data_IF_736842996912
#
_entry.id   IF_736842996912
#
_cell.length_a   1.000
_cell.length_b   1.000
_cell.length_c   1.000
_cell.angle_alpha   90.00
_cell.angle_beta   90.00
_cell.angle_gamma   90.00
#
_symmetry.space_group_name_H-M   'P 1'
#
loop_
_entity.id
_entity.type
_entity.pdbx_description
1 polymer ?
#
# COMPACT_ATOMS: atom_id res chain seq x y z
N UNK A 1 -8.30 -4.67 -5.16
CA UNK A 1 -8.66 -3.01 -5.99
C UNK A 1 -7.32 -2.50 -6.27
N UNK A 2 -7.68 -2.29 -7.54
CA UNK A 2 -6.61 -1.49 -8.67
C UNK A 2 -6.60 0.29 -8.66
N UNK A 3 -5.76 1.11 -8.34
CA UNK A 3 -5.93 2.15 -8.07
C UNK A 3 -4.75 2.63 -8.70
N UNK A 4 -4.68 4.13 -9.17
CA UNK A 4 -3.56 4.50 -9.76
C UNK A 4 -3.40 6.30 -8.60
N UNK A 5 -2.61 6.43 -8.31
CA UNK A 5 -2.06 7.54 -7.66
C UNK A 5 -1.53 8.90 -8.80
N UNK A 6 -2.05 10.01 -7.97
CA UNK A 6 -1.90 11.17 -8.58
C UNK A 6 -0.72 11.79 -9.17
N UNK A 7 0.51 10.66 -9.06
CA UNK A 7 1.59 10.71 -9.43
C UNK A 7 2.16 9.86 -10.27
N UNK A 8 0.80 9.11 -10.94
CA UNK A 8 0.95 8.25 -11.84
C UNK A 8 1.19 6.84 -11.40
N UNK A 9 1.09 6.21 -10.30
CA UNK A 9 1.59 5.45 -9.56
C UNK A 9 0.47 4.02 -9.40
N UNK A 10 1.07 3.12 -10.07
CA UNK A 10 -0.56 2.18 -10.09
C UNK A 10 0.11 1.27 -9.10
N UNK A 11 -1.02 0.85 -8.34
CA UNK A 11 -0.70 -0.34 -6.96
C UNK A 11 -2.20 -1.17 -6.98
N UNK A 12 -2.35 -2.41 -6.95
CA UNK A 12 -3.09 -3.15 -6.25
C UNK A 12 -3.04 -3.33 -4.61
N UNK A 13 -3.98 -3.97 -4.26
CA UNK A 13 -4.33 -4.23 -2.63
C UNK A 13 -5.82 -5.57 -2.85
N UNK A 14 -5.61 -6.17 -2.12
CA UNK A 14 -6.52 -7.14 -1.66
C UNK A 14 -6.55 -7.56 -0.44
N UNK A 15 -7.51 -7.05 0.16
CA UNK A 15 -8.20 -7.18 1.48
C UNK A 15 -8.25 -8.88 1.98
N UNK A 16 -7.30 -9.54 2.31
CA UNK A 16 -7.21 -10.75 2.65
C UNK A 16 -8.60 -11.36 3.68
N UNK A 17 -8.29 -10.50 4.68
CA UNK A 17 -9.26 -10.86 6.50
C UNK A 17 -8.69 -9.09 7.11
N UNK A 18 -9.31 -9.74 8.18
CA UNK A 18 -9.35 -8.26 9.21
C UNK A 18 -7.88 -7.85 9.47
N UNK A 19 -6.87 -8.73 9.48
CA UNK A 19 -5.65 -8.02 9.76
C UNK A 19 -4.25 -8.72 9.01
N UNK A 20 -5.30 -9.09 7.56
CA UNK A 20 -3.94 -9.23 6.53
C UNK A 20 -4.23 -8.95 5.12
N UNK A 21 -3.33 -8.29 4.20
CA UNK A 21 -3.79 -7.62 2.79
C UNK A 21 -2.58 -8.67 2.24
N UNK A 22 -3.10 -8.56 0.94
CA UNK A 22 -1.88 -8.91 0.02
C UNK A 22 -2.00 -7.58 -1.00
N UNK A 23 -0.49 -7.18 -1.37
CA UNK A 23 -0.62 -5.83 -2.64
C UNK A 23 0.70 -6.23 -3.32
N UNK A 24 0.50 -5.46 -4.85
CA UNK A 24 1.16 -4.98 -5.84
C UNK A 24 1.60 -3.87 -6.47
N UNK A 25 2.90 -3.86 -6.30
CA UNK A 25 3.52 -2.46 -7.04
C UNK A 25 3.42 -2.36 -8.46
N UNK A 26 2.34 -2.43 -9.27
CA UNK A 26 2.53 -2.65 -11.12
C UNK A 26 3.78 -1.73 -11.49
N UNK A 27 3.82 -0.14 -11.04
CA UNK A 27 4.89 0.90 -11.52
C UNK A 27 5.31 1.79 -10.34
N UNK A 28 5.83 2.91 -10.85
CA UNK A 28 6.59 3.99 -9.94
C UNK A 28 7.90 3.21 -9.24
N UNK A 29 8.09 3.93 -7.33
CA UNK A 29 9.43 3.83 -7.33
C UNK A 29 9.76 2.16 -7.24
N UNK A 30 8.92 1.41 -6.77
CA UNK A 30 8.95 0.22 -5.97
C UNK A 30 7.95 -0.97 -7.09
N UNK A 31 8.01 -0.32 -8.62
CA UNK A 31 7.37 -1.06 -9.94
C UNK A 31 7.49 -2.83 -9.27
N UNK A 32 6.93 -3.33 -10.34
CA UNK A 32 7.33 -5.00 -9.45
C UNK A 32 7.62 -5.01 -8.39
N UNK A 33 7.07 -4.95 -7.07
CA UNK A 33 7.21 -5.78 -6.09
C UNK A 33 5.81 -6.08 -5.81
N UNK A 34 6.07 -7.14 -5.55
CA UNK A 34 4.86 -8.11 -4.95
C UNK A 34 4.76 -8.70 -2.86
N UNK A 35 3.77 -8.43 -2.56
CA UNK A 35 3.95 -8.69 -1.01
C UNK A 35 2.67 -9.87 -1.10
N UNK A 36 3.22 -10.50 -0.04
CA UNK A 36 2.04 -11.61 0.62
C UNK A 36 1.35 -11.51 1.54
N UNK A 37 0.74 -11.65 2.44
CA UNK A 37 0.60 -12.07 3.60
C UNK A 37 0.56 -10.93 4.49
N UNK A 38 0.90 -9.59 3.92
CA UNK A 38 1.13 -8.49 5.24
C UNK A 38 0.44 -8.41 6.35
N UNK A 39 0.77 -8.63 7.62
CA UNK A 39 -0.43 -8.16 8.49
C UNK A 39 -0.21 -6.32 8.68
N UNK A 40 -1.67 -6.51 8.78
CA UNK A 40 -2.08 -4.50 9.16
C UNK A 40 -2.98 -4.31 10.17
N UNK A 41 -2.91 -2.80 10.57
CA UNK A 41 -3.87 -2.34 11.35
C UNK A 41 -5.43 -1.91 10.41
N UNK A 42 -6.58 -2.37 10.20
CA UNK A 42 -7.41 -2.24 9.52
C UNK A 42 -8.74 -1.88 10.37
N UNK A 43 -8.88 -0.59 10.27
CA UNK A 43 -9.82 0.14 10.71
C UNK A 43 -11.19 0.71 10.03
N UNK A 44 -12.51 0.81 10.49
CA UNK A 44 -13.24 1.58 10.17
C UNK A 44 -13.63 2.83 10.64
N UNK A 45 -13.26 4.42 10.05
CA UNK A 45 -13.13 5.51 10.68
C UNK A 45 -14.39 6.58 10.17
N UNK A 46 -14.86 5.92 9.42
CA UNK A 46 -16.63 6.29 9.70
C UNK A 46 -17.49 5.79 8.63
N UNK A 47 -18.76 5.59 7.79
CA UNK A 47 -19.49 4.94 7.11
C UNK A 47 -18.52 5.08 5.90
N UNK A 48 -18.33 3.93 4.99
CA UNK A 48 -17.62 3.99 4.11
C UNK A 48 -15.78 4.58 3.85
N UNK A 49 -15.36 4.83 4.75
CA UNK A 49 -14.29 5.30 4.84
C UNK A 49 -13.03 3.81 6.01
N UNK A 50 -12.10 3.87 5.36
CA UNK A 50 -11.26 2.60 5.61
C UNK A 50 -10.15 3.13 5.88
N UNK A 51 -9.54 2.76 6.87
CA UNK A 51 -8.13 2.94 7.07
C UNK A 51 -7.23 1.93 7.15
N UNK A 52 -6.17 1.27 6.18
CA UNK A 52 -5.36 0.44 6.59
C UNK A 52 -3.87 0.83 6.79
N UNK A 53 -3.31 0.76 7.67
CA UNK A 53 -2.12 0.63 8.25
C UNK A 53 -0.70 -0.27 8.45
N UNK A 54 0.62 -0.17 7.91
CA UNK A 54 1.38 -1.31 8.50
C UNK A 54 3.12 -0.97 8.19
N UNK A 55 3.83 -1.50 9.10
CA UNK A 55 4.98 -1.73 8.79
C UNK A 55 5.69 -2.75 8.17
N UNK A 56 6.72 -2.59 7.15
CA UNK A 56 7.61 -3.31 6.33
C UNK A 56 8.70 -4.14 6.75
N UNK A 57 8.83 -5.01 6.68
CA UNK A 57 10.50 -5.34 7.12
C UNK A 57 11.59 -4.22 6.67
N UNK A 58 11.32 -3.90 5.51
CA UNK A 58 12.10 -2.58 4.73
C UNK A 58 12.52 -1.57 5.49
N UNK A 59 11.83 -1.15 6.72
CA UNK A 59 11.31 -0.56 7.43
C UNK A 59 10.82 1.09 6.96
N UNK A 60 10.17 0.33 5.63
CA UNK A 60 8.66 1.19 4.85
C UNK A 60 7.78 1.32 5.71
N UNK A 61 7.04 2.27 6.23
CA UNK A 61 5.44 2.53 6.84
C UNK A 61 4.85 2.94 5.87
N UNK A 62 2.86 2.46 5.73
CA UNK A 62 2.10 2.87 4.63
C UNK A 62 0.71 2.93 5.64
N UNK A 63 0.25 3.83 5.28
CA UNK A 63 -1.17 4.28 5.47
C UNK A 63 -1.96 4.53 3.83
N UNK A 64 -3.13 3.82 4.04
CA UNK A 64 -3.78 4.19 2.99
C UNK A 64 -5.61 4.46 3.25
N UNK A 65 -6.26 5.13 3.48
CA UNK A 65 -7.56 5.39 3.55
C UNK A 65 -8.12 5.03 2.09
N UNK A 66 -9.65 4.12 2.43
CA UNK A 66 -10.50 3.63 0.97
C UNK A 66 -11.15 4.31 1.48
N UNK A 67 -12.05 5.10 0.55
CA UNK A 67 -13.44 5.43 0.28
C UNK A 67 -14.32 4.85 -0.71
N UNK A 68 -14.56 3.78 -0.72
CA UNK A 68 -14.57 2.53 -1.98
C UNK A 68 -16.05 3.33 -2.56
N UNK A 69 -17.67 3.72 -2.35
CA UNK A 69 -18.09 4.58 -2.32
C UNK A 69 -18.31 5.57 -3.59
N UNK A 70 -17.50 6.47 -2.70
CA UNK A 70 -16.47 7.57 -3.55
C UNK A 70 -15.66 7.32 -4.80
N UNK A 71 -14.98 6.70 -4.62
CA UNK A 71 -14.18 5.80 -5.34
C UNK A 71 -12.86 6.46 -5.37
N UNK A 72 -12.49 6.59 -3.87
CA UNK A 72 -11.42 7.64 -3.50
C UNK A 72 -10.17 6.67 -2.72
N UNK A 73 -9.15 6.77 -3.65
CA UNK A 73 -7.70 6.67 -2.18
C UNK A 73 -7.13 7.32 -1.98
N UNK A 74 -6.55 7.36 -0.71
CA UNK A 74 -5.60 8.16 -0.21
C UNK A 74 -4.35 7.38 0.88
N UNK A 75 -3.00 7.63 -0.07
CA UNK A 75 -1.87 6.71 0.73
C UNK A 75 -0.89 7.54 1.01
N UNK A 76 -0.26 7.20 2.40
CA UNK A 76 1.00 7.84 2.18
C UNK A 76 1.80 7.12 2.70
N UNK A 77 3.03 6.79 2.02
CA UNK A 77 3.96 6.00 2.29
C UNK A 77 5.23 6.36 2.87
N UNK A 78 6.14 6.43 3.56
CA UNK A 78 7.12 6.62 4.46
C UNK A 78 8.13 5.86 4.09
N UNK A 79 9.17 6.18 3.14
CA UNK A 79 10.12 5.51 2.89
C UNK A 79 11.35 5.88 3.50
N UNK A 80 12.21 4.75 4.05
CA UNK A 80 13.82 5.29 4.62
C UNK A 80 14.92 5.34 3.06
N UNK A 81 15.80 6.02 3.77
CA UNK A 81 16.02 6.90 3.09
C UNK A 81 17.24 6.04 1.30
N UNK A 82 17.31 5.32 1.93
CA UNK A 82 18.28 3.78 1.49
C UNK A 82 17.43 3.23 0.31
N UNK A 83 15.76 3.54 0.34
CA UNK A 83 15.08 2.73 -1.03
C UNK A 83 14.91 3.89 -1.68
N UNK A 84 14.60 5.25 -0.86
CA UNK A 84 14.95 6.69 -1.39
C UNK A 84 16.03 6.51 -2.77
N UNK A 85 17.38 6.11 -2.60
CA UNK A 85 18.19 5.99 -3.21
C UNK A 85 18.96 5.03 -4.12
N UNK A 86 17.74 3.68 -3.77
CA UNK A 86 17.89 2.52 -4.74
C UNK A 86 16.85 1.64 -3.93
N UNK A 87 15.94 2.20 -5.43
CA UNK A 87 14.03 1.10 -4.94
C UNK A 87 14.15 0.00 -5.35
N UNK A 88 15.12 -0.84 -5.96
CA UNK A 88 15.32 -1.99 -6.50
C UNK A 88 15.38 -3.10 -5.85
N UNK A 89 16.11 -3.20 -4.91
CA UNK A 89 16.42 -4.21 -3.91
C UNK A 89 15.16 -4.28 -3.34
N UNK A 90 13.83 -3.49 -3.27
CA UNK A 90 12.62 -4.05 -2.82
C UNK A 90 11.79 -4.52 -3.32
N UNK A 91 11.91 -4.17 -5.07
CA UNK A 91 10.97 -4.58 -6.50
C UNK A 91 11.83 -6.49 -6.42
N UNK A 92 11.15 -7.22 -5.48
CA UNK A 92 10.90 -8.33 -5.24
C UNK A 92 9.77 -9.40 -5.47
N UNK A 93 9.36 -10.52 -5.20
CA UNK A 93 8.60 -11.55 -4.90
C UNK A 93 8.74 -11.99 -3.26
#
# INVERSE_FOLDING_TARGET
>A
MRYTYANGWQYEMYVKNATTIDYHAHSGRVGGRRVKDQEVDLVRLADDVYKVSWNEPTGTCVVVNLLPGSGVVHGTIFFPRWIQQDGSRIAVF
#
